data_IF_887034380920
#
_entry.id   IF_887034380920
#
_cell.length_a   1.000
_cell.length_b   1.000
_cell.length_c   1.000
_cell.angle_alpha   90.00
_cell.angle_beta   90.00
_cell.angle_gamma   90.00
#
_symmetry.space_group_name_H-M   'P 1'
#
loop_
_entity.id
_entity.type
_entity.pdbx_description
1 polymer ?
#
# COMPACT_ATOMS: atom_id res chain seq x y z
N UNK A 1 -7.84 17.49 -33.28
CA UNK A 1 -7.33 16.64 -33.67
C UNK A 1 -5.72 17.07 -33.23
N UNK A 2 -5.20 16.15 -32.32
CA UNK A 2 -3.76 15.66 -33.02
C UNK A 2 -3.56 14.89 -32.06
N UNK A 3 -3.55 13.25 -32.48
CA UNK A 3 -3.00 12.13 -31.97
C UNK A 3 -1.69 12.74 -31.39
N UNK A 4 -0.99 11.67 -30.31
CA UNK A 4 0.17 10.77 -29.73
C UNK A 4 0.34 10.16 -29.10
N UNK A 5 -0.09 8.98 -29.91
CA UNK A 5 0.49 7.52 -29.75
C UNK A 5 1.69 7.70 -29.63
N UNK A 6 2.82 7.06 -28.86
CA UNK A 6 4.25 7.12 -28.88
C UNK A 6 5.13 7.28 -27.60
N UNK A 7 5.08 6.11 -26.82
CA UNK A 7 6.31 5.05 -26.62
C UNK A 7 6.31 4.78 -25.31
N UNK A 8 6.42 3.54 -25.30
CA UNK A 8 6.72 2.75 -23.86
C UNK A 8 8.07 2.96 -23.38
N UNK A 9 8.23 3.22 -22.28
CA UNK A 9 9.10 3.67 -21.28
C UNK A 9 9.43 4.43 -20.23
N UNK A 10 9.46 4.23 -19.36
CA UNK A 10 9.78 5.59 -18.08
C UNK A 10 9.12 7.25 -18.25
N UNK A 11 8.02 7.27 -18.56
CA UNK A 11 7.04 8.84 -18.47
C UNK A 11 7.02 8.73 -16.40
N UNK A 12 7.46 9.99 -16.46
CA UNK A 12 7.48 10.30 -14.78
C UNK A 12 6.08 10.08 -14.90
N UNK A 13 5.16 9.41 -13.16
CA UNK A 13 3.96 10.01 -13.08
C UNK A 13 3.56 11.50 -12.84
N UNK A 14 2.65 11.37 -13.63
CA UNK A 14 2.34 13.55 -12.97
C UNK A 14 1.45 13.19 -11.88
N UNK A 15 1.33 14.63 -11.05
CA UNK A 15 0.79 14.73 -10.33
C UNK A 15 -0.47 13.86 -9.31
N UNK A 16 -1.25 13.90 -10.52
CA UNK A 16 -2.77 13.75 -10.24
C UNK A 16 -2.67 12.26 -10.61
N UNK A 17 -1.89 11.45 -11.11
CA UNK A 17 -1.63 10.02 -11.09
C UNK A 17 -1.07 9.45 -9.80
N UNK A 18 0.06 9.95 -9.36
CA UNK A 18 0.42 10.07 -7.91
C UNK A 18 -0.37 10.14 -6.87
N UNK A 19 -1.24 11.01 -6.82
CA UNK A 19 -2.22 11.37 -6.07
C UNK A 19 -3.31 10.47 -6.15
N UNK A 20 -3.78 10.37 -7.01
CA UNK A 20 -5.04 9.15 -7.49
C UNK A 20 -4.56 8.00 -6.74
N UNK A 21 -3.48 7.28 -6.96
CA UNK A 21 -2.42 6.14 -6.41
C UNK A 21 -2.45 6.77 -4.86
N UNK A 22 -2.23 7.49 -4.27
CA UNK A 22 -2.58 7.92 -2.66
C UNK A 22 -3.75 7.58 -2.28
N UNK A 23 -4.78 8.22 -2.82
CA UNK A 23 -6.14 8.37 -2.28
C UNK A 23 -6.63 6.72 -2.44
N UNK A 24 -6.70 6.41 -3.41
CA UNK A 24 -6.96 4.61 -3.99
C UNK A 24 -6.46 3.95 -2.78
N UNK A 25 -4.99 3.93 -3.12
CA UNK A 25 -4.22 2.67 -1.45
C UNK A 25 -5.05 3.16 -0.35
N UNK A 26 -5.29 4.78 0.19
CA UNK A 26 -5.73 4.93 1.49
C UNK A 26 -7.34 4.42 1.60
N UNK A 27 -7.90 4.63 0.77
CA UNK A 27 -9.39 4.34 0.89
C UNK A 27 -9.72 2.50 0.99
N UNK A 28 -8.97 2.46 -0.35
CA UNK A 28 -8.74 1.05 0.11
C UNK A 28 -8.37 -0.27 1.29
N UNK A 29 -7.39 0.04 1.92
CA UNK A 29 -6.92 -0.10 2.48
C UNK A 29 -7.17 0.27 4.00
N UNK A 30 -7.51 1.50 4.67
CA UNK A 30 -8.04 2.08 5.58
C UNK A 30 -9.72 2.07 5.85
N UNK A 31 -10.43 3.03 4.74
CA UNK A 31 -11.65 2.84 4.87
C UNK A 31 -12.55 1.60 4.97
N UNK A 32 -12.23 0.76 3.65
CA UNK A 32 -12.99 -0.76 3.42
C UNK A 32 -12.36 -1.78 4.35
N UNK A 33 -10.93 -1.75 5.06
CA UNK A 33 -10.46 -2.57 5.94
C UNK A 33 -11.28 -2.09 7.30
N UNK A 34 -11.38 -0.87 7.90
CA UNK A 34 -11.47 -0.71 8.78
C UNK A 34 -12.46 -0.15 9.10
N UNK A 35 -13.34 0.53 8.73
CA UNK A 35 -14.64 1.08 8.82
C UNK A 35 -15.44 -0.05 9.28
N UNK A 36 -15.78 -1.06 8.69
CA UNK A 36 -16.55 -2.12 9.09
C UNK A 36 -16.57 -2.40 10.33
N UNK A 37 -15.41 -2.67 10.93
CA UNK A 37 -15.38 -3.20 12.51
C UNK A 37 -15.23 -1.88 12.99
N UNK A 38 -15.06 -0.57 13.07
CA UNK A 38 -14.97 0.63 13.65
C UNK A 38 -16.21 0.78 13.68
N UNK A 39 -17.20 0.74 12.78
CA UNK A 39 -18.53 1.17 12.58
C UNK A 39 -19.62 0.45 14.02
N UNK A 40 -18.98 -1.18 13.97
CA UNK A 40 -19.91 -1.80 15.07
C UNK A 40 -19.45 -1.38 16.57
N UNK A 41 -18.27 -0.79 16.47
CA UNK A 41 -17.55 -0.86 17.85
C UNK A 41 -17.81 1.05 18.82
N UNK A 42 -18.50 1.92 17.61
CA UNK A 42 -18.22 3.17 17.83
C UNK A 42 -19.08 4.13 17.34
N UNK A 43 -20.07 3.58 16.82
CA UNK A 43 -21.26 4.28 15.85
C UNK A 43 -21.02 5.29 15.63
N UNK A 44 -21.68 6.54 16.52
CA UNK A 44 -21.52 7.58 16.51
C UNK A 44 -20.22 8.53 16.53
N UNK A 45 -19.21 7.69 17.29
CA UNK A 45 -18.41 8.41 17.64
C UNK A 45 -16.79 8.31 16.53
N UNK A 46 -17.29 7.54 15.30
CA UNK A 46 -16.64 6.89 14.52
C UNK A 46 -15.86 8.35 14.38
N UNK A 47 -16.47 9.33 13.33
CA UNK A 47 -15.97 10.33 12.56
C UNK A 47 -14.72 11.23 13.57
N UNK A 48 -14.84 10.97 15.09
CA UNK A 48 -14.00 11.60 15.78
C UNK A 48 -12.40 11.33 15.46
N UNK A 49 -12.49 9.96 15.40
CA UNK A 49 -11.35 8.94 15.56
C UNK A 49 -10.69 9.28 14.42
N UNK A 50 -11.70 9.26 13.25
CA UNK A 50 -10.86 9.59 11.73
C UNK A 50 -10.69 11.23 11.43
N UNK A 51 -11.03 12.02 12.05
CA UNK A 51 -11.05 13.47 12.66
C UNK A 51 -9.06 12.99 12.71
N UNK A 52 -9.00 12.98 14.04
CA UNK A 52 -8.00 12.87 15.18
C UNK A 52 -7.11 11.91 14.25
N UNK A 53 -6.93 10.75 13.37
CA UNK A 53 -6.23 10.10 12.41
C UNK A 53 -5.74 10.84 11.25
N UNK A 54 -6.76 11.76 10.63
CA UNK A 54 -6.42 13.07 9.73
C UNK A 54 -5.18 13.90 10.08
N UNK A 55 -5.42 14.13 11.42
CA UNK A 55 -4.34 14.84 11.67
C UNK A 55 -3.01 14.44 11.91
N UNK A 56 -2.79 13.48 12.24
CA UNK A 56 -1.92 12.77 12.69
C UNK A 56 -0.62 12.43 11.23
N UNK A 57 -1.77 11.74 10.39
CA UNK A 57 -1.76 11.87 8.96
C UNK A 57 -1.13 12.85 8.28
N UNK A 58 -1.58 14.31 8.91
CA UNK A 58 -1.10 15.54 7.97
C UNK A 58 0.34 15.56 8.47
N UNK A 59 0.33 15.66 9.63
CA UNK A 59 1.83 15.90 9.98
C UNK A 59 2.79 15.06 9.81
N UNK A 60 2.43 13.33 9.72
CA UNK A 60 3.27 12.93 8.71
C UNK A 60 3.80 12.73 7.42
N UNK A 61 2.57 13.05 6.53
CA UNK A 61 2.68 12.92 5.11
C UNK A 61 3.86 14.45 5.22
N UNK A 62 3.39 15.30 5.97
CA UNK A 62 4.47 16.83 5.46
C UNK A 62 5.46 16.63 5.60
N UNK A 63 6.27 15.57 7.21
CA UNK A 63 7.43 14.97 7.31
C UNK A 63 7.97 14.64 6.14
N UNK A 64 7.24 13.38 5.40
CA UNK A 64 7.30 12.47 4.72
C UNK A 64 7.61 13.39 3.12
N UNK A 65 6.74 14.39 3.01
CA UNK A 65 7.22 15.36 1.40
C UNK A 65 8.06 15.81 2.03
N UNK A 66 8.54 16.81 3.07
CA UNK A 66 9.89 17.18 2.99
C UNK A 66 11.17 16.28 3.05
N UNK A 67 11.30 15.28 3.68
CA UNK A 67 12.25 14.29 3.61
C UNK A 67 12.63 13.37 1.93
N UNK A 68 11.62 13.59 1.16
CA UNK A 68 11.54 13.21 0.06
C UNK A 68 12.12 14.25 -0.66
N UNK A 69 11.98 15.34 -0.83
CA UNK A 69 12.23 16.72 -1.14
C UNK A 69 13.56 17.15 -0.82
N UNK A 70 14.04 16.78 -0.10
CA UNK A 70 15.65 16.90 0.27
C UNK A 70 15.85 15.65 0.02
N UNK A 71 15.73 14.43 -0.04
CA UNK A 71 16.67 13.74 -0.35
C UNK A 71 15.97 12.90 -1.57
N UNK A 72 16.05 13.17 -2.76
CA UNK A 72 15.46 12.61 -4.16
C UNK A 72 16.63 11.21 -4.16
N UNK A 73 15.61 9.66 -3.72
CA UNK A 73 16.50 8.79 -3.78
C UNK A 73 15.08 7.72 -4.39
N UNK A 74 15.19 6.78 -4.99
CA UNK A 74 14.50 5.46 -5.30
C UNK A 74 14.39 4.53 -4.12
N UNK A 75 15.06 4.89 -3.29
CA UNK A 75 15.18 3.81 -1.89
C UNK A 75 14.08 3.65 -1.32
N UNK A 76 13.35 4.74 -1.37
CA UNK A 76 11.55 5.32 -0.18
C UNK A 76 12.85 5.55 1.18
N UNK A 77 11.68 4.79 1.63
CA UNK A 77 11.02 4.82 3.32
C UNK A 77 13.00 4.23 4.10
N UNK A 78 13.15 3.41 3.95
CA UNK A 78 14.85 2.54 4.03
C UNK A 78 15.75 3.06 3.90
N UNK A 79 15.78 3.72 2.67
CA UNK A 79 16.81 4.67 2.59
C UNK A 79 17.36 6.10 3.57
N UNK A 80 15.56 6.64 3.85
CA UNK A 80 15.83 7.90 5.07
C UNK A 80 16.01 6.86 6.20
N UNK A 81 16.12 6.03 6.78
CA UNK A 81 16.68 5.56 7.50
C UNK A 81 17.79 5.05 7.69
N UNK A 82 18.77 4.58 6.59
CA UNK A 82 20.51 4.63 6.54
C UNK A 82 21.03 5.77 6.47
N UNK A 83 20.56 7.15 5.66
CA UNK A 83 21.12 8.33 5.97
C UNK A 83 20.75 9.20 7.12
N UNK A 84 20.01 8.95 7.63
CA UNK A 84 19.68 9.69 9.03
C UNK A 84 20.00 8.78 10.17
N UNK A 85 20.21 7.71 10.20
CA UNK A 85 20.46 7.17 11.40
C UNK A 85 22.08 6.44 10.90
N UNK A 86 22.34 6.50 9.45
CA UNK A 86 24.08 5.82 9.62
C UNK A 86 23.69 4.02 9.28
N UNK A 87 24.64 3.64 8.82
CA UNK A 87 24.88 2.27 8.13
C UNK A 87 24.94 1.30 9.39
N UNK A 88 24.24 1.51 10.50
CA UNK A 88 23.98 0.52 11.80
C UNK A 88 23.02 -0.62 11.91
N UNK A 89 23.03 -1.39 12.89
CA UNK A 89 22.37 -2.35 13.37
C UNK A 89 20.65 -1.39 13.75
N UNK A 90 20.71 -0.35 14.23
CA UNK A 90 19.44 0.32 14.60
C UNK A 90 18.62 0.88 13.29
N UNK A 91 19.71 1.27 12.00
CA UNK A 91 18.91 1.55 10.76
C UNK A 91 18.38 0.21 10.34
N UNK A 92 18.90 -0.99 10.16
CA UNK A 92 18.46 -2.42 9.69
C UNK A 92 17.10 -2.61 10.42
N UNK A 93 17.43 -2.43 12.05
CA UNK A 93 16.02 -3.06 12.78
C UNK A 93 14.92 -2.18 12.39
N UNK A 94 15.12 -1.00 12.23
CA UNK A 94 14.09 -0.19 11.85
C UNK A 94 13.33 -0.74 10.42
N UNK A 95 14.52 -1.10 9.38
CA UNK A 95 14.08 -1.39 8.26
C UNK A 95 13.19 -2.62 8.09
N UNK A 96 13.74 -3.11 9.34
CA UNK A 96 12.97 -4.56 9.06
C UNK A 96 11.76 -4.68 9.90
N UNK A 97 11.65 -3.39 10.88
CA UNK A 97 10.44 -3.26 11.36
C UNK A 97 8.98 -3.04 9.81
N UNK A 98 9.76 -1.78 9.63
CA UNK A 98 8.58 -1.36 8.42
C UNK A 98 8.48 -2.51 7.55
N UNK A 99 9.39 -3.03 7.26
CA UNK A 99 9.06 -4.39 6.24
C UNK A 99 7.99 -5.33 6.89
N UNK A 100 8.47 -5.77 8.03
CA UNK A 100 7.29 -6.17 9.21
C UNK A 100 5.78 -5.62 9.25
N UNK A 101 5.74 -4.04 9.23
CA UNK A 101 4.34 -3.34 9.37
C UNK A 101 3.89 -3.47 8.03
N UNK A 102 4.64 -3.46 6.54
CA UNK A 102 4.03 -3.55 5.91
C UNK A 102 3.62 -4.91 5.26
N UNK A 103 3.81 -6.25 5.71
CA UNK A 103 3.64 -7.52 5.88
C UNK A 103 2.18 -7.40 6.86
N UNK A 104 2.34 -6.84 7.92
CA UNK A 104 1.12 -7.03 8.72
C UNK A 104 -0.14 -6.18 8.22
N UNK A 105 -0.35 -5.02 7.65
CA UNK A 105 -0.65 -4.40 6.69
C UNK A 105 -1.43 -4.92 5.65
N UNK A 106 -0.38 -5.49 4.56
CA UNK A 106 -1.25 -6.41 3.69
C UNK A 106 -2.10 -7.74 4.12
N UNK A 107 -1.64 -8.02 4.86
CA UNK A 107 -2.37 -9.07 5.83
C UNK A 107 -4.21 -8.74 6.38
N UNK A 108 -3.56 -7.71 7.29
CA UNK A 108 -4.74 -6.92 7.58
C UNK A 108 -5.71 -6.96 6.59
N UNK A 109 -5.50 -6.09 5.59
CA UNK A 109 -6.50 -5.39 4.50
C UNK A 109 -7.11 -7.01 3.93
N UNK A 110 -6.03 -8.01 3.52
CA UNK A 110 -7.01 -9.26 3.32
C UNK A 110 -7.36 -9.75 4.00
N UNK A 111 -7.43 -9.71 5.13
CA UNK A 111 -8.31 -10.49 6.03
C UNK A 111 -9.37 -9.57 6.26
N UNK A 112 -9.80 -8.38 6.18
CA UNK A 112 -10.55 -7.80 6.04
C UNK A 112 -11.84 -7.74 4.42
N UNK A 113 -10.69 -8.10 3.06
CA UNK A 113 -11.50 -8.75 2.52
C UNK A 113 -11.95 -9.76 2.72
N UNK A 114 -11.21 -11.16 2.94
CA UNK A 114 -11.81 -12.06 3.18
C UNK A 114 -13.24 -12.40 4.35
N UNK A 115 -13.23 -11.52 5.11
CA UNK A 115 -14.56 -11.38 6.14
C UNK A 115 -15.60 -10.94 5.47
N UNK A 116 -15.37 -9.90 4.45
CA UNK A 116 -16.49 -9.27 3.32
C UNK A 116 -17.05 -10.23 2.36
N UNK A 117 -16.46 -11.34 1.83
CA UNK A 117 -16.25 -12.13 1.24
C UNK A 117 -16.95 -13.34 1.70
N UNK A 118 -16.73 -13.78 2.79
CA UNK A 118 -17.44 -14.49 3.90
C UNK A 118 -18.91 -14.23 4.24
N UNK A 119 -18.90 -12.82 4.73
CA UNK A 119 -20.48 -12.65 4.83
C UNK A 119 -21.58 -12.31 3.25
N UNK A 120 -20.78 -12.22 1.83
CA UNK A 120 -21.79 -12.14 1.25
C UNK A 120 -21.42 -13.40 0.85
N UNK A 121 -21.29 -14.30 0.73
CA UNK A 121 -21.12 -16.09 -0.14
C UNK A 121 -21.59 -16.86 0.75
N UNK A 122 -21.36 -16.67 1.80
CA UNK A 122 -22.05 -17.35 3.47
C UNK A 122 -22.97 -17.22 4.29
N UNK A 123 -24.22 -16.32 3.41
CA UNK A 123 -24.89 -15.52 4.51
C UNK A 123 -24.31 -15.35 6.23
N UNK A 124 -23.19 -14.49 6.48
CA UNK A 124 -22.84 -14.11 7.45
C UNK A 124 -22.70 -15.18 8.47
N UNK A 125 -21.67 -16.12 7.83
CA UNK A 125 -20.98 -17.08 8.55
C UNK A 125 -19.62 -16.53 9.07
N UNK A 126 -19.69 -16.73 10.59
CA UNK A 126 -18.69 -16.10 11.18
C UNK A 126 -16.88 -16.87 11.43
N UNK A 127 -17.57 -17.99 10.25
CA UNK A 127 -16.20 -18.93 10.67
C UNK A 127 -14.88 -18.47 9.98
N UNK A 128 -13.82 -18.26 11.01
CA UNK A 128 -12.77 -17.62 11.36
C UNK A 128 -11.52 -18.63 10.09
N UNK A 129 -11.86 -19.87 10.06
CA UNK A 129 -11.32 -20.96 8.99
C UNK A 129 -11.79 -20.34 7.79
N UNK A 130 -12.69 -20.08 7.12
CA UNK A 130 -13.40 -19.26 6.03
C UNK A 130 -12.78 -18.02 5.70
N UNK A 131 -12.92 -17.18 6.56
CA UNK A 131 -12.16 -15.88 6.43
C UNK A 131 -10.56 -15.91 6.28
N UNK A 132 -9.93 -16.69 7.19
CA UNK A 132 -8.33 -16.89 6.75
C UNK A 132 -8.56 -17.44 5.46
N UNK A 133 -8.87 -18.67 4.79
CA UNK A 133 -9.02 -18.48 3.48
C UNK A 133 -9.20 -18.23 2.53
N UNK A 134 -10.13 -17.39 2.72
CA UNK A 134 -10.16 -16.38 1.63
C UNK A 134 -9.23 -15.17 1.34
N UNK A 135 -8.41 -14.58 2.75
CA UNK A 135 -7.54 -13.81 3.04
C UNK A 135 -6.40 -14.51 2.32
N UNK A 136 -6.31 -14.83 2.45
CA UNK A 136 -4.91 -16.31 1.99
C UNK A 136 -4.78 -16.31 0.05
N UNK A 137 -6.24 -17.03 -0.38
CA UNK A 137 -6.52 -16.90 -1.37
C UNK A 137 -6.11 -15.46 -2.29
N UNK A 138 -7.05 -14.26 -1.37
CA UNK A 138 -6.72 -12.77 -2.24
C UNK A 138 -5.12 -12.56 -1.82
N UNK A 139 -4.40 -12.64 -0.71
CA UNK A 139 -2.81 -12.81 -1.01
C UNK A 139 -1.96 -13.47 -2.16
N UNK A 140 -2.51 -14.79 -2.30
CA UNK A 140 -1.98 -15.63 -3.70
C UNK A 140 -2.28 -15.04 -4.89
N UNK A 141 -3.67 -14.37 -4.68
CA UNK A 141 -3.73 -14.20 -6.10
C UNK A 141 -2.54 -12.49 -6.64
N UNK A 142 -2.72 -12.00 -5.20
CA UNK A 142 -2.26 -10.82 -5.37
C UNK A 142 -0.84 -11.04 -5.78
N UNK A 143 -0.13 -11.65 -4.87
CA UNK A 143 1.03 -12.17 -5.30
C UNK A 143 1.27 -12.42 -6.90
N UNK A 144 0.48 -13.27 -6.98
CA UNK A 144 0.61 -13.83 -8.88
C UNK A 144 0.71 -12.81 -9.52
N UNK A 145 -0.37 -11.85 -9.40
CA UNK A 145 -0.28 -10.73 -10.19
C UNK A 145 0.51 -10.09 -10.04
N UNK A 146 1.66 -9.64 -9.05
CA UNK A 146 2.73 -8.74 -8.76
C UNK A 146 3.42 -9.26 -9.52
N UNK A 147 3.99 -10.97 -9.48
CA UNK A 147 5.44 -11.71 -10.33
C UNK A 147 5.14 -11.43 -11.54
N UNK A 148 3.79 -11.76 -12.16
CA UNK A 148 3.79 -11.62 -13.81
C UNK A 148 3.64 -10.00 -14.03
N UNK A 149 3.21 -9.32 -13.11
CA UNK A 149 3.52 -7.94 -13.51
C UNK A 149 4.99 -7.67 -13.47
N UNK A 150 5.94 -8.18 -13.10
CA UNK A 150 7.20 -7.66 -12.74
C UNK A 150 7.78 -8.55 -13.86
N UNK A 151 7.23 -9.53 -14.38
CA UNK A 151 8.10 -10.03 -15.18
C UNK A 151 7.76 -9.42 -16.54
N UNK A 152 6.17 -8.86 -17.02
CA UNK A 152 5.93 -8.12 -18.26
C UNK A 152 7.25 -7.01 -17.59
N UNK A 153 7.75 -6.45 -17.17
CA UNK A 153 8.42 -4.66 -16.81
C UNK A 153 10.18 -5.30 -16.86
N UNK A 154 10.55 -6.63 -16.30
CA UNK A 154 11.60 -7.29 -16.69
C UNK A 154 12.01 -7.46 -17.74
N UNK A 155 11.18 -8.21 -18.79
CA UNK A 155 11.42 -8.53 -20.13
C UNK A 155 11.43 -7.06 -21.12
N UNK A 156 10.69 -5.49 -20.67
CA UNK A 156 11.01 -4.73 -21.36
C UNK A 156 12.32 -3.65 -21.06
N UNK A 157 12.83 -4.56 -20.19
CA UNK A 157 14.40 -3.74 -19.18
C UNK A 157 15.76 -4.43 -20.29
N UNK A 158 15.28 -5.27 -21.02
CA UNK A 158 16.39 -6.06 -21.26
C UNK A 158 17.30 -6.13 -22.61
N UNK A 159 16.22 -4.85 -23.57
CA UNK A 159 16.44 -4.98 -24.99
C UNK A 159 18.45 -4.43 -25.25
N UNK A 160 19.15 -4.85 -25.11
CA UNK A 160 20.23 -4.51 -25.22
C UNK A 160 20.76 -3.61 -26.32
N UNK A 161 19.75 -3.14 -27.39
CA UNK A 161 19.58 -1.86 -28.19
C UNK A 161 19.39 -0.61 -27.57
N UNK A 162 19.83 -0.51 -27.23
CA UNK A 162 19.53 1.20 -25.86
C UNK A 162 20.90 1.42 -25.03
N UNK A 163 22.14 1.11 -25.39
CA UNK A 163 23.00 2.43 -25.76
C UNK A 163 23.63 2.79 -26.69
#
# INVERSE_FOLDING_TARGET
>A
MMNTEGNNGNKPLGLWNVVSIGIGAMVGAGIFALLGQAALLMEASTWVAFAFGGIVAMFSGYAYARLGASYPSNGGIIDFFRRGLGNGVFSLALSLLYLLTLAVSIAMVARAFGAYAVQFLHEGSQEEHLILLYALGIIAVMTLFNSLSNHAVGRAGSDPRRH
#
